data_IF_014844750601
#
_entry.id   IF_014844750601
#
_cell.length_a   1.000
_cell.length_b   1.000
_cell.length_c   1.000
_cell.angle_alpha   90.00
_cell.angle_beta   90.00
_cell.angle_gamma   90.00
#
_symmetry.space_group_name_H-M   'P 1'
#
loop_
_entity.id
_entity.type
_entity.pdbx_description
1 polymer ?
#
# COMPACT_ATOMS: atom_id res chain seq x y z
N UNK A 1 -9.44 -18.69 4.52
CA UNK A 1 -8.95 -17.61 4.64
C UNK A 1 -7.22 -17.58 4.68
N UNK A 2 -6.34 -17.76 4.17
CA UNK A 2 -4.93 -17.99 4.64
C UNK A 2 -4.80 -17.01 6.10
N UNK A 3 -3.84 -17.95 6.73
CA UNK A 3 -4.01 -17.53 8.34
C UNK A 3 -2.85 -16.36 7.76
N UNK A 4 -1.49 -15.79 7.02
CA UNK A 4 -1.37 -14.94 6.74
C UNK A 4 -2.35 -13.51 6.49
N UNK A 5 -3.11 -13.58 5.23
CA UNK A 5 -4.43 -12.96 5.04
C UNK A 5 -4.92 -12.52 6.45
N UNK A 6 -4.87 -12.92 7.46
CA UNK A 6 -6.19 -12.99 8.62
C UNK A 6 -4.80 -11.81 9.65
N UNK A 7 -3.70 -12.25 9.72
CA UNK A 7 -2.78 -11.72 10.68
C UNK A 7 -2.58 -10.66 9.74
N UNK A 8 -1.97 -10.65 8.49
CA UNK A 8 -2.43 -9.42 7.82
C UNK A 8 -3.34 -7.83 8.61
N UNK A 9 -4.55 -8.58 8.03
CA UNK A 9 -5.72 -8.23 8.75
C UNK A 9 -5.97 -7.35 10.09
N UNK A 10 -5.23 -8.01 11.03
CA UNK A 10 -5.18 -7.50 12.38
C UNK A 10 -4.10 -6.57 12.41
N UNK A 11 -3.13 -6.69 11.87
CA UNK A 11 -1.74 -6.06 11.40
C UNK A 11 -2.36 -4.77 11.13
N UNK A 12 -3.04 -4.62 10.18
CA UNK A 12 -3.72 -3.41 9.04
C UNK A 12 -4.14 -2.25 10.21
N UNK A 13 -5.73 -3.14 11.20
CA UNK A 13 -5.88 -2.47 12.02
C UNK A 13 -5.53 -1.76 13.32
N UNK A 14 -3.98 -2.68 14.03
CA UNK A 14 -3.54 -2.03 14.61
C UNK A 14 -2.59 -0.89 14.34
N UNK A 15 -1.85 -0.86 13.01
CA UNK A 15 -1.45 0.22 12.35
C UNK A 15 -1.90 1.09 12.19
N UNK A 16 -3.49 1.41 11.71
CA UNK A 16 -4.17 2.41 11.56
C UNK A 16 -4.76 3.32 12.95
N UNK A 17 -4.74 2.41 13.84
CA UNK A 17 -4.89 2.64 15.48
C UNK A 17 -3.49 3.11 15.78
N UNK A 18 -2.37 2.93 15.74
CA UNK A 18 -1.02 3.80 15.89
C UNK A 18 -0.42 4.69 14.72
N UNK A 19 -0.85 4.43 13.48
CA UNK A 19 -0.94 5.82 12.34
C UNK A 19 -1.97 6.86 12.97
N UNK A 20 -2.81 6.83 13.99
CA UNK A 20 -3.73 7.71 14.16
C UNK A 20 -3.61 8.34 15.38
N UNK A 21 -2.81 7.93 16.02
CA UNK A 21 -2.18 7.84 17.04
C UNK A 21 -0.66 8.92 17.43
N UNK A 22 0.09 8.92 16.36
CA UNK A 22 1.26 9.86 15.58
C UNK A 22 0.66 11.54 15.53
N UNK A 23 -0.77 11.38 14.89
CA UNK A 23 -1.30 12.59 14.59
C UNK A 23 0.07 13.16 13.35
N UNK A 24 0.03 12.43 12.84
CA UNK A 24 1.30 12.92 11.66
C UNK A 24 0.97 14.30 10.80
N UNK A 25 1.20 15.50 10.65
CA UNK A 25 0.84 16.24 10.24
C UNK A 25 0.51 16.18 8.52
N UNK A 26 -0.62 16.92 8.51
CA UNK A 26 -1.53 17.23 7.34
C UNK A 26 -0.13 18.58 6.83
N UNK A 27 0.48 19.48 7.44
CA UNK A 27 0.57 20.85 7.49
C UNK A 27 2.25 21.59 8.23
N UNK A 28 2.99 21.80 7.67
CA UNK A 28 3.98 22.41 8.10
C UNK A 28 4.60 24.18 8.54
N UNK A 29 5.38 23.93 9.55
CA UNK A 29 5.91 25.46 9.60
C UNK A 29 5.26 26.74 9.58
N UNK A 30 5.89 27.56 10.11
CA UNK A 30 5.05 29.01 9.90
C UNK A 30 3.61 29.31 9.39
N UNK A 31 3.77 29.22 8.43
CA UNK A 31 2.95 29.25 7.31
C UNK A 31 2.18 28.28 6.75
N UNK A 32 2.11 27.11 7.78
CA UNK A 32 1.27 25.71 7.59
C UNK A 32 1.28 25.29 6.42
N UNK A 33 2.42 25.68 5.26
CA UNK A 33 2.23 24.66 4.27
C UNK A 33 1.73 23.18 3.81
N UNK A 34 0.65 22.96 3.60
CA UNK A 34 0.41 21.74 3.47
C UNK A 34 1.23 20.60 2.63
N UNK A 35 1.58 19.45 3.00
CA UNK A 35 2.30 18.55 2.71
C UNK A 35 1.83 17.55 1.15
N UNK A 36 2.91 17.21 0.36
CA UNK A 36 2.31 17.21 -0.67
C UNK A 36 1.85 15.48 -0.60
N UNK A 37 0.62 14.55 -1.51
CA UNK A 37 0.72 13.43 -1.25
C UNK A 37 1.70 12.59 -1.19
N UNK A 38 2.79 12.57 -2.11
CA UNK A 38 3.79 12.02 -2.24
C UNK A 38 4.76 12.11 -0.66
N UNK A 39 5.13 13.37 -0.33
CA UNK A 39 5.58 13.85 1.16
C UNK A 39 5.18 12.59 1.71
N UNK A 40 3.79 12.60 2.32
CA UNK A 40 2.99 12.45 3.10
C UNK A 40 2.93 10.80 3.02
N UNK A 41 3.02 9.93 1.66
CA UNK A 41 2.96 8.56 1.61
C UNK A 41 4.38 8.22 1.96
N UNK A 42 5.60 8.77 1.85
CA UNK A 42 6.32 8.41 2.22
C UNK A 42 6.98 8.55 3.53
N UNK A 43 6.14 9.43 4.15
CA UNK A 43 6.20 9.46 5.82
C UNK A 43 5.19 8.33 6.59
N UNK A 44 4.16 8.24 6.06
CA UNK A 44 3.17 6.92 6.59
C UNK A 44 3.66 5.31 6.35
N UNK A 45 4.33 5.35 5.15
CA UNK A 45 5.30 4.44 4.84
C UNK A 45 6.67 3.82 5.95
N UNK A 46 7.73 5.04 6.02
CA UNK A 46 8.09 4.54 7.24
C UNK A 46 7.32 4.48 8.66
N UNK A 47 6.64 4.74 8.83
CA UNK A 47 5.78 4.62 10.18
C UNK A 47 5.05 3.29 10.01
N UNK A 48 4.25 3.06 9.37
CA UNK A 48 4.47 1.46 8.93
C UNK A 48 5.34 0.52 8.97
N UNK A 49 6.56 0.82 8.07
CA UNK A 49 7.68 -0.58 7.80
C UNK A 49 7.81 -0.21 9.95
N UNK A 50 8.34 0.91 10.66
CA UNK A 50 8.22 0.84 11.76
C UNK A 50 7.95 0.14 12.83
N UNK A 51 6.73 0.01 12.69
CA UNK A 51 5.47 -0.54 13.02
C UNK A 51 5.49 -2.18 12.90
N UNK A 52 5.59 -2.41 11.82
CA UNK A 52 5.16 -3.82 11.22
C UNK A 52 6.68 -4.70 11.71
N UNK A 53 8.22 -3.96 12.08
CA UNK A 53 9.11 -4.16 12.70
C UNK A 53 8.80 -4.67 13.88
N UNK A 54 8.18 -4.16 14.99
CA UNK A 54 7.93 -3.84 16.19
C UNK A 54 6.87 -4.97 16.12
N UNK A 55 6.02 -5.13 15.51
CA UNK A 55 4.98 -6.20 15.35
C UNK A 55 5.12 -7.31 15.60
N UNK A 56 6.06 -8.07 13.81
CA UNK A 56 6.26 -8.95 13.57
C UNK A 56 7.48 -9.59 14.34
N UNK A 57 8.74 -8.34 14.40
CA UNK A 57 9.86 -8.67 15.54
C UNK A 57 10.99 -8.07 14.16
N UNK A 58 11.88 -8.00 14.32
CA UNK A 58 12.83 -7.48 13.39
C UNK A 58 13.83 -8.96 12.68
N UNK A 59 14.02 -9.86 13.44
CA UNK A 59 14.22 -10.92 12.66
C UNK A 59 13.73 -11.34 11.88
N UNK A 60 12.13 -11.20 11.66
CA UNK A 60 11.32 -11.39 10.85
C UNK A 60 10.96 -10.44 9.57
N UNK A 61 11.69 -9.24 10.01
CA UNK A 61 11.10 -8.09 8.71
C UNK A 61 12.38 -7.89 7.98
N UNK A 62 12.68 -7.81 6.31
CA UNK A 62 13.70 -7.80 5.43
C UNK A 62 12.93 -6.82 4.42
N UNK A 63 14.10 -5.97 4.11
CA UNK A 63 13.99 -5.14 2.72
C UNK A 63 14.15 -5.67 1.65
N UNK A 64 13.30 -5.56 0.52
CA UNK A 64 14.05 -5.83 -0.81
C UNK A 64 13.70 -4.99 -1.54
N UNK A 65 14.80 -4.65 -2.75
CA UNK A 65 14.02 -3.32 -3.83
C UNK A 65 14.08 -3.94 -4.99
N UNK A 66 12.89 -4.17 -6.02
CA UNK A 66 12.67 -4.17 -7.23
C UNK A 66 12.93 -3.47 -8.03
N UNK A 67 14.13 -2.68 -8.28
CA UNK A 67 14.15 -1.62 -9.50
C UNK A 67 13.17 -0.48 -8.86
N UNK A 68 13.44 0.20 -7.84
CA UNK A 68 13.10 1.11 -7.49
C UNK A 68 11.23 1.15 -6.54
N UNK A 69 11.36 -0.24 -6.42
CA UNK A 69 9.82 -0.78 -5.65
C UNK A 69 10.21 -0.99 -4.34
N UNK A 70 10.08 -0.79 -3.18
CA UNK A 70 10.19 -1.46 -2.01
C UNK A 70 9.34 -2.65 -1.93
N UNK A 71 9.62 -3.74 -1.62
CA UNK A 71 8.79 -4.65 -0.53
C UNK A 71 9.49 -5.45 0.40
N UNK A 72 8.92 -5.25 1.52
CA UNK A 72 8.67 -5.51 2.64
C UNK A 72 8.63 -7.83 2.77
N UNK A 73 9.64 -8.24 3.29
CA UNK A 73 9.68 -9.68 2.92
C UNK A 73 9.32 -9.63 5.10
N UNK A 74 8.09 -10.79 5.29
CA UNK A 74 7.72 -11.30 6.58
C UNK A 74 8.06 -12.43 6.69
N UNK A 75 8.68 -13.15 7.25
CA UNK A 75 8.74 -14.67 7.24
C UNK A 75 8.56 -15.40 9.24
N UNK A 76 6.66 -15.57 8.50
CA UNK A 76 5.87 -16.34 9.32
C UNK A 76 6.47 -17.94 9.31
N UNK A 77 4.78 -18.67 9.46
CA UNK A 77 4.66 -19.62 8.47
C UNK A 77 5.00 -20.04 7.20
N UNK A 78 5.18 -18.99 6.53
CA UNK A 78 5.41 -18.88 5.21
C UNK A 78 5.97 -17.38 5.36
N UNK A 79 7.32 -17.42 4.00
CA UNK A 79 7.71 -16.03 3.39
C UNK A 79 6.52 -15.34 2.91
N UNK A 80 6.17 -14.58 3.48
CA UNK A 80 5.23 -13.07 2.87
C UNK A 80 5.76 -12.26 2.13
N UNK A 81 5.68 -11.59 1.15
CA UNK A 81 6.32 -10.34 0.20
C UNK A 81 4.82 -9.24 0.37
N UNK A 82 5.30 -8.08 0.99
CA UNK A 82 4.25 -7.19 1.37
C UNK A 82 4.50 -5.86 0.51
N UNK A 83 3.62 -5.24 0.25
CA UNK A 83 3.83 -3.91 -0.55
C UNK A 83 3.05 -3.63 0.17
N UNK A 84 3.38 -1.94 0.66
CA UNK A 84 2.64 -0.92 1.35
C UNK A 84 2.31 0.10 0.06
N UNK A 85 0.72 0.15 0.39
CA UNK A 85 0.08 1.56 -0.75
C UNK A 85 -1.07 2.21 0.73
N UNK A 86 -0.40 3.67 0.06
CA UNK A 86 -1.02 4.93 0.59
C UNK A 86 -1.79 5.81 -0.10
N UNK A 87 -3.32 6.32 0.03
CA UNK A 87 -3.49 6.91 -0.67
C UNK A 87 -4.50 7.70 -0.01
N UNK A 88 -4.67 9.19 -0.43
CA UNK A 88 -5.67 10.33 0.27
C UNK A 88 -7.12 9.43 -0.39
N UNK A 89 -8.17 9.40 0.48
CA UNK A 89 -9.48 8.81 0.37
C UNK A 89 -10.10 9.21 -0.54
N UNK A 90 -10.68 8.58 -1.93
CA UNK A 90 -11.40 8.94 -3.04
C UNK A 90 -12.60 7.86 -3.28
N UNK A 91 -13.80 8.20 -2.73
CA UNK A 91 -15.11 7.15 -2.85
C UNK A 91 -15.70 6.64 -4.13
N UNK A 92 -14.39 7.45 -5.19
CA UNK A 92 -14.94 7.48 -6.66
C UNK A 92 -13.97 6.50 -7.10
N UNK A 93 -12.65 6.11 -6.42
CA UNK A 93 -11.47 5.44 -7.56
C UNK A 93 -12.27 3.75 -7.07
N UNK A 94 -11.62 2.89 -8.18
CA UNK A 94 -12.52 1.56 -8.05
C UNK A 94 -11.31 0.48 -8.09
N UNK A 95 -9.76 1.11 -8.37
CA UNK A 95 -8.70 0.77 -8.45
C UNK A 95 -7.55 1.49 -7.87
N UNK A 96 -6.54 0.68 -6.92
CA UNK A 96 -5.19 1.44 -6.69
C UNK A 96 -4.15 0.71 -7.47
N UNK A 97 -3.30 1.99 -7.64
CA UNK A 97 -1.38 1.72 -8.45
C UNK A 97 -0.93 0.26 -7.68
N UNK A 98 -0.20 -0.40 -8.58
CA UNK A 98 0.60 -1.42 -7.35
C UNK A 98 1.69 -1.11 -7.90
N UNK A 99 1.90 -1.54 -9.01
CA UNK A 99 3.23 -1.83 -10.04
C UNK A 99 3.57 -1.19 -11.50
N UNK A 100 4.85 -0.83 -12.10
CA UNK A 100 4.66 -1.00 -13.77
C UNK A 100 4.74 -2.29 -14.11
N UNK A 101 3.77 -2.24 -15.14
CA UNK A 101 3.68 -3.69 -15.79
C UNK A 101 4.76 -4.64 -15.93
N UNK A 102 6.18 -3.95 -16.07
CA UNK A 102 7.01 -4.73 -16.67
C UNK A 102 7.63 -5.53 -15.32
N UNK A 103 7.61 -4.74 -13.81
CA UNK A 103 8.00 -5.36 -12.67
C UNK A 103 7.48 -6.47 -12.54
N UNK A 104 5.59 -6.01 -12.68
CA UNK A 104 4.71 -7.69 -12.30
C UNK A 104 4.95 -8.58 -12.95
N UNK A 105 5.15 -8.49 -14.56
CA UNK A 105 5.89 -9.56 -15.30
C UNK A 105 6.93 -10.49 -14.65
N UNK A 106 8.08 -9.86 -14.34
CA UNK A 106 8.88 -9.98 -13.96
C UNK A 106 8.71 -11.07 -12.36
N UNK A 107 7.73 -9.92 -11.63
CA UNK A 107 7.38 -11.14 -9.68
C UNK A 107 6.69 -12.30 -10.29
N UNK A 108 5.71 -12.15 -11.81
CA UNK A 108 5.52 -13.62 -12.34
C UNK A 108 5.87 -14.67 -12.79
N UNK A 109 6.93 -14.24 -13.11
CA UNK A 109 7.88 -15.34 -14.00
C UNK A 109 8.95 -16.00 -12.49
N UNK A 110 9.25 -15.06 -11.69
CA UNK A 110 9.89 -15.26 -10.27
C UNK A 110 8.72 -16.15 -9.34
N UNK A 111 7.49 -16.28 -9.86
CA UNK A 111 6.15 -16.97 -8.74
C UNK A 111 6.26 -16.29 -7.32
N UNK A 112 6.45 -15.02 -7.59
CA UNK A 112 6.79 -14.23 -6.25
C UNK A 112 5.42 -13.51 -6.41
N UNK A 113 3.94 -13.45 -6.88
CA UNK A 113 2.46 -13.28 -6.95
C UNK A 113 1.56 -14.16 -6.11
N UNK A 114 2.33 -15.29 -5.89
CA UNK A 114 1.99 -16.29 -5.13
C UNK A 114 1.87 -15.78 -3.24
N UNK A 115 2.85 -15.22 -3.46
CA UNK A 115 3.15 -14.48 -2.09
C UNK A 115 3.34 -13.29 -1.74
N UNK A 116 3.03 -12.61 -2.95
CA UNK A 116 2.62 -11.23 -2.69
C UNK A 116 1.37 -10.68 -2.11
N UNK A 117 1.43 -9.69 -0.78
CA UNK A 117 0.57 -9.37 -0.53
C UNK A 117 0.11 -8.06 -0.66
N UNK A 118 -0.38 -7.03 -0.66
CA UNK A 118 -0.79 -5.92 -0.76
C UNK A 118 -1.84 -5.34 0.54
N UNK A 119 -0.95 -4.43 1.10
CA UNK A 119 -1.61 -3.52 2.36
C UNK A 119 -1.62 -2.41 1.99
N UNK A 120 -3.10 -1.48 2.00
CA UNK A 120 -3.12 -0.58 2.05
C UNK A 120 -3.85 0.58 2.95
N UNK A 121 -3.56 1.91 3.13
CA UNK A 121 -3.85 2.64 4.06
C UNK A 121 -4.53 3.81 3.72
N UNK A 122 -5.69 4.45 3.54
CA UNK A 122 -6.07 4.89 3.13
C UNK A 122 -6.85 6.68 4.34
N UNK A 123 -6.16 7.79 3.91
CA UNK A 123 -6.23 9.15 4.87
C UNK A 123 -7.01 9.94 4.21
N UNK A 124 -7.87 10.84 5.26
CA UNK A 124 -7.96 12.34 5.01
C UNK A 124 -7.02 13.65 5.68
N UNK A 125 -6.68 14.27 5.09
CA UNK A 125 -5.91 15.50 5.22
C UNK A 125 -6.37 16.61 4.88
N UNK A 126 -7.55 16.62 4.00
CA UNK A 126 -8.49 18.27 3.59
C UNK A 126 -8.79 18.36 4.98
N UNK A 127 -8.34 20.39 5.71
CA UNK A 127 -9.30 21.00 6.43
C UNK A 127 -8.92 20.18 7.97
N UNK A 128 -8.01 19.79 7.91
CA UNK A 128 -7.36 19.08 9.39
C UNK A 128 -6.01 19.82 9.13
N UNK A 129 -5.42 19.33 10.54
CA UNK A 129 -3.92 19.94 11.37
C UNK A 129 -3.23 18.85 11.20
N UNK A 130 -3.98 17.42 11.40
CA UNK A 130 -3.26 16.29 11.03
C UNK A 130 -3.56 15.05 10.37
N UNK A 131 -2.69 13.76 9.56
CA UNK A 131 -3.85 13.17 8.79
C UNK A 131 -4.95 12.05 9.36
N UNK A 132 -6.16 11.90 9.43
CA UNK A 132 -6.74 10.98 9.82
C UNK A 132 -6.94 9.42 8.88
N UNK A 133 -6.67 8.17 9.37
CA UNK A 133 -6.63 7.10 8.95
C UNK A 133 -8.14 6.87 8.80
N UNK A 134 -8.60 6.20 7.87
CA UNK A 134 -10.05 5.72 7.68
C UNK A 134 -9.76 4.06 7.80
N UNK A 135 -9.47 3.79 6.95
CA UNK A 135 -9.45 2.54 6.95
C UNK A 135 -7.30 1.56 6.46
N UNK A 136 -7.07 0.52 6.78
CA UNK A 136 -6.13 -0.40 6.88
C UNK A 136 -6.63 -1.77 6.17
N UNK A 137 -6.56 -1.87 4.73
CA UNK A 137 -7.12 -2.90 3.98
C UNK A 137 -5.96 -3.77 3.55
N UNK A 138 -6.13 -5.06 3.15
CA UNK A 138 -5.30 -6.27 3.30
C UNK A 138 -5.88 -6.94 1.56
N UNK A 139 -5.07 -7.13 0.64
CA UNK A 139 -5.49 -7.36 -0.60
C UNK A 139 -4.60 -8.98 -0.23
N UNK A 140 -5.20 -10.25 -0.98
CA UNK A 140 -4.47 -11.78 -0.68
C UNK A 140 -3.25 -12.31 -1.78
N UNK A 141 -2.60 -12.90 -1.83
CA UNK A 141 -1.90 -13.40 -2.88
C UNK A 141 -2.19 -12.91 -4.49
N UNK A 142 -1.14 -11.88 -4.78
CA UNK A 142 -1.60 -11.26 -6.11
C UNK A 142 -1.99 -12.42 -7.05
N UNK A 143 -1.64 -13.71 -7.48
CA UNK A 143 -1.74 -14.35 -8.34
C UNK A 143 -3.65 -14.72 -8.46
N UNK A 144 -4.17 -14.26 -7.27
CA UNK A 144 -5.64 -14.94 -7.16
C UNK A 144 -6.65 -13.93 -7.61
N UNK A 145 -6.17 -12.58 -7.55
CA UNK A 145 -6.78 -11.10 -7.88
C UNK A 145 -6.37 -10.83 -9.51
N UNK A 146 -7.53 -10.35 -9.87
CA UNK A 146 -7.61 -9.53 -10.64
C UNK A 146 -6.99 -8.06 -11.26
N UNK A 147 -5.41 -8.23 -12.04
CA UNK A 147 -4.71 -7.51 -12.17
C UNK A 147 -5.00 -6.99 -13.18
N UNK A 148 -5.29 -5.35 -13.47
CA UNK A 148 -5.40 -4.05 -14.36
C UNK A 148 -4.26 -3.40 -14.63
N UNK A 149 -4.27 -4.07 -16.05
CA UNK A 149 -3.45 -3.17 -16.95
C UNK A 149 -3.59 -2.07 -17.88
N UNK A 150 -2.99 -1.11 -17.25
CA UNK A 150 -3.21 0.59 -18.21
C UNK A 150 -2.27 1.34 -18.35
N UNK A 151 -2.00 1.38 -19.35
CA UNK A 151 -1.27 2.95 -20.21
C UNK A 151 -1.79 4.09 -20.15
N UNK A 152 -1.23 5.40 -19.64
CA UNK A 152 -1.80 6.51 -19.40
C UNK A 152 -2.68 6.53 -21.16
N UNK A 153 -3.71 6.78 -21.24
CA UNK A 153 -4.58 7.41 -22.62
C UNK A 153 -5.76 6.66 -22.73
N UNK A 154 -5.60 5.31 -22.35
CA UNK A 154 -6.69 4.17 -22.20
C UNK A 154 -7.57 4.67 -21.73
N UNK A 155 -8.71 3.93 -22.16
CA UNK A 155 -10.13 4.09 -21.13
C UNK A 155 -10.64 2.74 -20.65
N UNK A 156 -10.24 2.29 -19.68
CA UNK A 156 -10.52 1.86 -18.74
C UNK A 156 -12.07 1.37 -18.10
N UNK A 157 -13.01 0.79 -18.01
CA UNK A 157 -14.33 0.27 -17.18
C UNK A 157 -14.52 0.86 -16.01
N UNK A 158 -13.72 1.19 -15.22
CA UNK A 158 -13.55 1.47 -14.03
C UNK A 158 -12.36 2.37 -14.05
N UNK A 159 -12.62 3.23 -12.87
CA UNK A 159 -11.72 4.42 -12.25
C UNK A 159 -10.25 4.29 -11.69
N UNK A 160 -9.45 4.33 -12.11
CA UNK A 160 -8.34 4.08 -12.05
C UNK A 160 -7.03 5.50 -11.34
N UNK A 161 -6.11 5.20 -10.44
CA UNK A 161 -5.14 6.57 -10.49
C UNK A 161 -4.09 6.49 -11.88
N UNK A 162 -4.41 7.66 -12.35
CA UNK A 162 -4.34 8.33 -13.68
C UNK A 162 -2.63 9.30 -13.54
N UNK A 163 -2.13 9.15 -12.26
CA UNK A 163 -1.41 10.31 -11.70
C UNK A 163 0.19 9.97 -11.97
N UNK A 164 0.48 8.51 -12.36
CA UNK A 164 1.77 8.28 -13.50
C UNK A 164 1.49 7.92 -14.80
N UNK A 165 3.19 8.23 -15.49
CA UNK A 165 3.47 7.38 -16.80
C UNK A 165 3.86 6.28 -17.08
N UNK A 166 3.35 6.02 -17.96
CA UNK A 166 3.63 4.53 -18.95
C UNK A 166 2.61 3.61 -18.15
N UNK A 167 2.89 2.09 -18.73
CA UNK A 167 2.17 0.89 -18.60
C UNK A 167 2.40 0.56 -17.27
N UNK A 168 0.81 0.36 -16.09
CA UNK A 168 1.08 0.01 -15.05
C UNK A 168 -0.06 -0.68 -14.76
N UNK A 169 0.14 -1.52 -13.59
CA UNK A 169 -0.90 -2.74 -13.03
C UNK A 169 -1.40 -1.87 -11.85
N UNK A 170 -2.88 -2.07 -11.79
CA UNK A 170 -3.54 -1.60 -11.09
C UNK A 170 -4.27 -2.91 -10.17
N UNK A 171 -5.04 -2.52 -8.71
CA UNK A 171 -5.74 -3.78 -8.17
C UNK A 171 -7.25 -3.04 -7.50
N UNK A 172 -8.58 -3.45 -7.85
CA UNK A 172 -9.90 -3.01 -7.68
C UNK A 172 -9.77 -3.43 -6.42
N UNK A 173 -10.15 -2.31 -5.98
CA UNK A 173 -10.65 -2.11 -4.52
C UNK A 173 -11.78 -3.02 -3.91
N UNK A 174 -12.47 -3.47 -3.99
CA UNK A 174 -13.32 -4.69 -3.78
C UNK A 174 -12.27 -6.10 -3.33
N UNK A 175 -11.31 -6.23 -4.14
CA UNK A 175 -9.98 -7.40 -3.64
C UNK A 175 -9.44 -7.01 -2.31
N UNK A 176 -9.65 -6.18 -1.85
CA UNK A 176 -9.07 -5.47 -0.31
C UNK A 176 -10.50 -5.75 0.62
N UNK A 177 -9.94 -6.39 1.71
CA UNK A 177 -10.92 -6.65 2.89
C UNK A 177 -10.14 -6.23 4.29
#
# INVERSE_FOLDING_TARGET
>A
MTNSKFILKIFCSKCMEHLNSLQIPAKVGKHKIGLSSRTLSDVIEKHTIGFMIDYFGEDKVKFKNWRGYDVIIITLEETLYVNIKTNEHNKKMDATWLFSASIVKKLQKQKILQHLYCVKFEYIKENRDYLEFLSGKVAGPLSEVDLIYYTKGDNPSCKLRTEFNGTHCHLLNKFYV
#
